data_IF_926373750873
#
_entry.id   IF_926373750873
#
_cell.length_a   1.000
_cell.length_b   1.000
_cell.length_c   1.000
_cell.angle_alpha   90.00
_cell.angle_beta   90.00
_cell.angle_gamma   90.00
#
_symmetry.space_group_name_H-M   'P 1'
#
loop_
_entity.id
_entity.type
_entity.pdbx_description
1 polymer ?
#
# COMPACT_ATOMS: atom_id res chain seq x y z
N UNK A 1 -51.25 -25.83 -33.91
CA UNK A 1 -49.92 -25.77 -34.13
C UNK A 1 -48.59 -25.11 -33.43
N UNK A 2 -48.97 -24.46 -32.01
CA UNK A 2 -48.32 -24.14 -31.47
C UNK A 2 -47.41 -24.70 -30.25
N UNK A 3 -48.06 -26.06 -29.66
CA UNK A 3 -46.96 -26.31 -28.58
C UNK A 3 -45.88 -27.09 -28.59
N UNK A 4 -46.17 -27.69 -30.09
CA UNK A 4 -45.06 -28.75 -31.26
C UNK A 4 -43.62 -27.86 -30.85
N UNK A 5 -43.82 -26.67 -31.37
CA UNK A 5 -42.95 -25.66 -32.38
C UNK A 5 -42.29 -25.35 -30.70
N UNK A 6 -43.35 -24.98 -29.50
CA UNK A 6 -42.56 -24.56 -28.61
C UNK A 6 -41.96 -25.25 -27.32
N UNK A 7 -42.09 -26.81 -27.47
CA UNK A 7 -41.23 -27.88 -27.01
C UNK A 7 -40.06 -28.78 -27.74
N UNK A 8 -40.18 -28.08 -29.33
CA UNK A 8 -38.85 -28.24 -29.89
C UNK A 8 -37.84 -27.13 -29.38
N UNK A 9 -38.11 -25.94 -29.52
CA UNK A 9 -37.36 -24.59 -29.28
C UNK A 9 -36.91 -24.82 -27.99
N UNK A 10 -37.47 -25.10 -26.81
CA UNK A 10 -37.26 -25.64 -25.65
C UNK A 10 -36.30 -26.58 -25.16
N UNK A 11 -35.97 -27.35 -25.97
CA UNK A 11 -35.37 -28.76 -26.40
C UNK A 11 -33.92 -28.51 -26.81
N UNK A 12 -34.15 -27.47 -27.82
CA UNK A 12 -33.13 -27.07 -28.42
C UNK A 12 -32.29 -26.10 -27.96
N UNK A 13 -32.73 -25.15 -27.01
CA UNK A 13 -32.37 -24.60 -25.63
C UNK A 13 -31.82 -25.51 -24.60
N UNK A 14 -32.09 -26.28 -24.23
CA UNK A 14 -32.21 -27.29 -23.07
C UNK A 14 -30.57 -27.96 -23.51
N UNK A 15 -30.14 -28.49 -25.02
CA UNK A 15 -29.57 -28.54 -25.49
C UNK A 15 -27.92 -28.05 -25.49
N UNK A 16 -28.34 -26.58 -26.48
CA UNK A 16 -27.30 -25.99 -26.15
C UNK A 16 -27.13 -25.52 -25.60
N UNK A 17 -27.44 -25.65 -23.62
CA UNK A 17 -27.03 -25.64 -22.27
C UNK A 17 -25.93 -26.44 -22.11
N UNK A 18 -26.24 -27.58 -22.15
CA UNK A 18 -25.65 -29.17 -22.15
C UNK A 18 -24.58 -28.81 -23.30
N UNK A 19 -24.02 -28.63 -24.87
CA UNK A 19 -23.05 -28.55 -25.21
C UNK A 19 -22.24 -27.50 -25.10
N UNK A 20 -22.44 -26.44 -24.38
CA UNK A 20 -21.52 -25.28 -24.09
C UNK A 20 -21.13 -25.26 -22.69
N UNK A 21 -20.15 -26.44 -22.10
CA UNK A 21 -19.78 -26.49 -20.84
C UNK A 21 -19.30 -24.81 -20.83
N UNK A 22 -19.25 -24.13 -19.76
CA UNK A 22 -18.16 -22.97 -19.41
C UNK A 22 -17.01 -23.00 -19.78
N UNK A 23 -16.37 -21.86 -20.54
CA UNK A 23 -14.97 -22.28 -20.51
C UNK A 23 -14.49 -22.03 -19.36
N UNK A 24 -13.57 -23.48 -18.66
CA UNK A 24 -12.84 -23.47 -17.59
C UNK A 24 -11.48 -22.07 -17.68
N UNK A 25 -11.83 -21.51 -16.74
CA UNK A 25 -11.33 -20.76 -16.25
C UNK A 25 -9.55 -21.05 -15.66
N UNK A 26 -8.90 -21.68 -16.08
CA UNK A 26 -7.26 -22.34 -15.60
C UNK A 26 -6.42 -20.78 -14.84
N UNK A 27 -7.17 -20.42 -13.96
CA UNK A 27 -6.40 -20.00 -12.85
C UNK A 27 -5.76 -20.81 -12.09
N UNK A 28 -4.49 -20.45 -12.13
CA UNK A 28 -3.75 -21.10 -10.99
C UNK A 28 -4.11 -20.59 -9.27
N UNK A 29 -4.49 -21.39 -8.78
CA UNK A 29 -4.76 -21.01 -7.30
C UNK A 29 -3.83 -20.47 -6.39
N UNK A 30 -3.63 -19.04 -6.24
CA UNK A 30 -2.77 -18.19 -5.62
C UNK A 30 -2.89 -18.40 -4.09
N UNK A 31 -2.06 -19.34 -3.34
CA UNK A 31 -1.70 -20.26 -1.95
C UNK A 31 -0.91 -19.17 -1.44
N UNK A 32 -1.31 -18.37 -0.37
CA UNK A 32 -0.53 -17.40 0.13
C UNK A 32 -0.44 -17.95 1.62
N UNK A 33 0.61 -17.77 2.37
CA UNK A 33 0.91 -18.17 3.89
C UNK A 33 0.00 -17.08 4.47
N UNK A 34 0.08 -15.71 3.40
CA UNK A 34 -0.01 -14.32 4.46
C UNK A 34 -1.49 -14.18 5.05
N UNK A 35 -1.70 -13.38 6.01
CA UNK A 35 -2.92 -13.19 6.71
C UNK A 35 -3.82 -12.29 5.61
N UNK A 36 -3.25 -11.53 5.13
CA UNK A 36 -4.37 -10.49 4.14
C UNK A 36 -3.70 -10.02 2.78
N UNK A 37 -3.57 -10.03 1.52
CA UNK A 37 -3.33 -9.63 0.68
C UNK A 37 -3.99 -8.63 -0.35
N UNK A 38 -4.03 -8.19 -1.68
CA UNK A 38 -4.41 -7.27 -2.25
C UNK A 38 -2.94 -7.07 -3.42
N UNK A 39 -4.01 -7.34 -4.90
CA UNK A 39 -3.61 -7.31 -6.29
C UNK A 39 -4.11 -5.98 -7.13
N UNK A 40 -3.47 -5.00 -7.19
CA UNK A 40 -4.48 -4.16 -8.40
C UNK A 40 -3.87 -3.59 -9.00
N UNK A 41 -4.43 -3.32 -10.49
CA UNK A 41 -4.06 -3.32 -11.65
C UNK A 41 -4.09 -1.33 -11.42
N UNK A 42 -2.91 -0.87 -11.51
CA UNK A 42 -2.81 0.69 -11.18
C UNK A 42 -3.74 1.42 -11.97
N UNK A 43 -3.53 1.67 -13.32
CA UNK A 43 -4.35 2.56 -14.25
C UNK A 43 -5.81 2.07 -14.20
N UNK A 44 -6.73 1.03 -13.85
CA UNK A 44 -7.93 0.89 -14.05
C UNK A 44 -8.26 0.91 -12.64
N UNK A 45 -7.36 0.55 -11.72
CA UNK A 45 -8.02 0.03 -10.19
C UNK A 45 -8.68 -1.52 -10.04
N UNK A 46 -8.72 -2.15 -10.98
CA UNK A 46 -9.13 -3.06 -11.14
C UNK A 46 -8.58 -3.99 -10.06
N UNK A 47 -9.34 -5.08 -9.03
CA UNK A 47 -8.55 -5.88 -8.07
C UNK A 47 -8.23 -7.19 -8.75
N UNK A 48 -7.21 -8.04 -9.16
CA UNK A 48 -6.92 -8.55 -9.93
C UNK A 48 -6.86 -9.76 -8.76
N UNK A 49 -6.55 -9.60 -7.79
CA UNK A 49 -6.48 -10.78 -5.97
C UNK A 49 -6.30 -10.23 -5.38
N UNK A 50 -7.72 -10.72 -4.29
CA UNK A 50 -7.08 -10.23 -3.05
C UNK A 50 -7.69 -11.81 -2.01
N UNK A 51 -7.08 -11.50 -0.29
CA UNK A 51 -7.58 -12.35 0.55
C UNK A 51 -7.66 -11.41 2.18
N UNK A 52 -8.82 -11.24 1.96
CA UNK A 52 -8.73 -10.37 3.71
C UNK A 52 -8.51 -8.81 3.41
N UNK A 53 -8.17 -8.22 2.83
CA UNK A 53 -7.63 -6.99 2.07
C UNK A 53 -8.34 -5.92 3.18
N UNK A 54 -9.16 -6.17 3.71
CA UNK A 54 -9.99 -4.89 4.63
C UNK A 54 -9.74 -5.35 6.29
N UNK A 55 -8.94 -6.74 6.19
CA UNK A 55 -8.23 -6.77 7.58
C UNK A 55 -7.46 -5.36 8.20
N UNK A 56 -8.25 -5.19 9.48
CA UNK A 56 -7.28 -4.21 10.01
C UNK A 56 -6.08 -4.73 10.47
N UNK A 57 -4.77 -5.10 10.19
CA UNK A 57 -3.50 -5.19 10.87
C UNK A 57 -2.72 -3.60 10.66
N UNK A 58 -1.65 -4.52 11.58
CA UNK A 58 -0.43 -3.18 11.98
C UNK A 58 0.59 -2.87 10.77
N UNK A 59 0.67 -1.86 10.32
CA UNK A 59 1.38 -1.64 8.96
C UNK A 59 2.36 -1.54 8.99
N UNK A 60 3.22 -1.96 9.95
CA UNK A 60 4.82 -1.49 10.62
C UNK A 60 5.45 -0.42 9.63
N UNK A 61 6.41 -0.73 9.12
CA UNK A 61 6.94 0.45 8.04
C UNK A 61 6.12 1.03 7.06
N UNK A 62 5.25 0.50 6.33
CA UNK A 62 4.35 0.84 5.56
C UNK A 62 3.98 2.24 5.57
N UNK A 63 3.69 2.40 7.06
CA UNK A 63 3.45 3.95 7.58
C UNK A 63 4.25 4.83 6.78
N UNK A 64 5.05 4.64 6.67
CA UNK A 64 6.65 5.24 5.83
C UNK A 64 5.70 6.70 4.83
N UNK A 65 5.26 5.11 3.87
CA UNK A 65 4.64 5.57 2.57
C UNK A 65 3.54 7.35 3.18
N UNK A 66 2.23 6.87 3.42
CA UNK A 66 1.83 8.04 3.74
C UNK A 66 2.54 9.51 4.45
N UNK A 67 3.48 9.52 5.21
CA UNK A 67 4.43 9.99 5.99
C UNK A 67 5.27 10.98 4.79
N UNK A 68 5.86 9.83 3.74
CA UNK A 68 6.31 10.82 2.51
C UNK A 68 5.20 11.15 1.74
N UNK A 69 3.80 10.83 1.20
CA UNK A 69 3.02 11.28 0.66
C UNK A 69 2.73 12.78 1.52
N UNK A 70 2.43 13.19 2.94
CA UNK A 70 1.85 14.20 3.23
C UNK A 70 3.56 15.48 3.08
N UNK A 71 4.57 15.01 3.70
CA UNK A 71 5.31 15.87 3.36
C UNK A 71 5.87 16.29 1.94
N UNK A 72 5.49 15.62 1.23
CA UNK A 72 5.72 15.96 -0.34
C UNK A 72 4.96 17.10 -0.69
N UNK A 73 2.93 16.39 -0.06
CA UNK A 73 2.42 17.53 -0.51
C UNK A 73 2.34 19.16 0.36
N UNK A 74 3.43 19.32 1.59
CA UNK A 74 3.12 20.11 2.43
C UNK A 74 4.71 21.06 2.49
N UNK A 75 5.64 20.13 1.75
CA UNK A 75 7.16 20.86 1.39
C UNK A 75 7.92 20.84 0.32
N UNK A 76 8.57 21.91 0.05
CA UNK A 76 9.58 21.70 -1.49
C UNK A 76 10.42 20.51 -0.80
N UNK A 77 10.97 19.41 -2.00
CA UNK A 77 12.17 18.77 -2.15
C UNK A 77 13.42 19.17 -1.68
N UNK A 78 14.09 20.38 -2.23
CA UNK A 78 14.94 20.81 -1.53
C UNK A 78 15.29 21.50 -0.24
N UNK A 79 13.61 21.42 0.44
CA UNK A 79 13.59 22.34 1.92
C UNK A 79 14.58 21.30 2.85
N UNK A 80 14.98 22.52 3.90
CA UNK A 80 16.18 22.22 4.73
C UNK A 80 15.07 22.21 5.89
N UNK A 81 16.00 20.45 6.71
CA UNK A 81 14.85 19.84 7.27
C UNK A 81 16.27 19.79 8.24
N UNK A 82 15.77 20.23 9.98
CA UNK A 82 16.99 20.37 11.02
C UNK A 82 16.65 19.10 11.79
N UNK A 83 17.39 18.03 11.97
CA UNK A 83 17.60 16.77 12.64
C UNK A 83 17.49 17.19 14.28
N UNK A 84 16.63 17.34 15.35
CA UNK A 84 16.24 17.50 16.43
C UNK A 84 16.97 16.15 17.71
N UNK A 85 17.54 16.71 18.76
CA UNK A 85 17.48 15.51 19.51
C UNK A 85 16.35 14.26 20.03
N UNK A 86 15.65 14.86 19.57
CA UNK A 86 13.82 14.32 19.98
C UNK A 86 14.03 13.41 19.16
N UNK A 87 13.54 13.66 17.89
CA UNK A 87 14.16 12.65 16.53
C UNK A 87 14.67 11.87 16.35
N UNK A 88 16.00 11.99 17.06
CA UNK A 88 17.13 10.88 16.65
C UNK A 88 16.73 9.89 18.41
N UNK A 89 16.40 10.79 19.43
CA UNK A 89 16.71 9.42 20.56
C UNK A 89 15.65 9.17 20.66
N UNK A 90 14.39 8.92 20.41
CA UNK A 90 13.57 8.65 20.60
C UNK A 90 13.04 7.39 20.18
N UNK A 91 14.08 6.55 19.15
CA UNK A 91 14.00 5.30 18.72
C UNK A 91 14.65 4.81 19.59
N UNK A 92 14.36 3.59 20.00
CA UNK A 92 15.11 2.50 20.28
C UNK A 92 15.71 1.69 19.17
N UNK A 93 16.92 1.31 20.41
CA UNK A 93 18.36 0.71 19.43
C UNK A 93 18.51 -0.24 18.42
N UNK A 94 17.09 -1.24 18.48
CA UNK A 94 16.54 -2.10 17.57
C UNK A 94 15.95 -1.79 16.01
N UNK A 95 16.00 -0.70 16.10
CA UNK A 95 15.36 -0.50 14.55
C UNK A 95 16.57 0.41 13.97
N UNK A 96 16.15 0.36 12.39
CA UNK A 96 16.80 0.90 10.96
C UNK A 96 17.18 2.18 11.63
N UNK A 97 18.29 2.78 11.43
CA UNK A 97 18.40 4.30 11.51
C UNK A 97 19.55 3.99 10.16
N UNK A 98 19.84 5.46 9.52
CA UNK A 98 20.60 6.21 8.53
C UNK A 98 22.03 6.51 9.24
N UNK A 99 22.04 6.31 10.92
CA UNK A 99 23.10 7.09 11.44
C UNK A 99 23.21 8.97 11.47
N UNK A 100 21.63 9.22 11.06
CA UNK A 100 21.67 10.66 11.29
C UNK A 100 21.75 11.27 12.60
N UNK A 101 22.64 12.42 12.90
CA UNK A 101 23.41 13.46 14.10
C UNK A 101 22.45 14.18 14.62
N UNK A 102 22.03 14.33 15.61
CA UNK A 102 21.28 16.11 16.40
C UNK A 102 22.14 16.94 15.75
N UNK A 103 20.97 17.88 15.12
CA UNK A 103 21.80 19.45 14.76
C UNK A 103 22.13 19.53 13.09
N UNK A 104 21.87 18.13 12.39
CA UNK A 104 22.00 17.90 11.16
C UNK A 104 21.05 18.54 10.39
N UNK A 105 21.45 19.01 8.63
CA UNK A 105 20.60 19.63 8.15
C UNK A 105 20.51 18.68 6.92
N UNK A 106 19.61 18.55 6.71
CA UNK A 106 19.50 17.65 5.15
C UNK A 106 17.86 18.24 4.44
N UNK A 107 18.68 17.66 3.34
CA UNK A 107 17.02 18.08 2.22
C UNK A 107 15.82 16.98 2.67
N UNK A 108 14.64 17.41 2.59
CA UNK A 108 13.57 16.71 2.18
C UNK A 108 14.15 15.77 1.22
N UNK A 109 14.10 15.99 0.53
CA UNK A 109 15.13 14.61 -0.44
C UNK A 109 15.52 13.42 0.06
N UNK A 110 16.64 13.85 0.87
CA UNK A 110 17.86 12.74 1.38
C UNK A 110 16.87 12.14 2.57
N UNK A 111 16.28 13.27 3.43
CA UNK A 111 15.24 12.35 4.41
C UNK A 111 14.54 11.27 3.37
N UNK A 112 13.89 11.29 2.82
CA UNK A 112 12.98 10.61 1.86
C UNK A 112 13.39 9.19 1.63
N UNK A 113 14.98 9.62 0.76
CA UNK A 113 15.16 8.69 0.63
C UNK A 113 15.88 7.15 1.55
N UNK A 114 16.73 8.39 2.81
CA UNK A 114 16.80 6.80 4.36
C UNK A 114 14.96 6.60 4.65
N UNK A 115 14.36 7.05 4.44
CA UNK A 115 12.59 7.23 5.23
C UNK A 115 12.41 5.88 3.77
N UNK A 116 12.50 5.86 2.90
CA UNK A 116 11.72 4.77 2.20
C UNK A 116 12.88 3.96 1.68
N UNK A 117 13.88 3.73 1.09
CA UNK A 117 14.80 3.28 0.83
C UNK A 117 15.63 2.18 1.67
N UNK A 118 15.74 2.51 3.57
CA UNK A 118 16.27 1.63 4.65
C UNK A 118 15.58 1.69 5.56
N UNK A 119 13.88 2.81 5.83
CA UNK A 119 13.28 2.20 6.51
C UNK A 119 13.38 3.04 7.92
N UNK A 120 14.50 4.32 7.40
CA UNK A 120 15.03 5.00 8.77
C UNK A 120 14.00 5.90 9.46
N UNK A 121 13.77 5.12 10.99
CA UNK A 121 12.65 5.91 11.58
C UNK A 121 13.18 7.14 11.81
N UNK A 122 14.45 7.59 11.99
CA UNK A 122 14.71 8.85 12.57
C UNK A 122 14.64 10.34 11.44
N UNK A 123 14.64 9.65 10.26
CA UNK A 123 14.62 10.25 9.26
C UNK A 123 12.76 10.70 8.86
N UNK A 124 12.03 9.61 9.00
CA UNK A 124 10.37 10.17 9.23
C UNK A 124 9.98 10.70 10.72
N UNK A 125 10.91 10.73 11.52
CA UNK A 125 10.79 11.57 12.62
C UNK A 125 11.14 13.25 12.59
N UNK A 126 12.28 13.02 11.76
CA UNK A 126 12.89 14.78 11.32
C UNK A 126 11.74 15.57 10.47
N UNK A 127 11.62 14.58 9.46
CA UNK A 127 11.06 14.61 8.24
C UNK A 127 8.99 15.28 8.99
N UNK A 128 8.37 14.63 9.82
CA UNK A 128 7.55 14.85 10.67
C UNK A 128 6.93 16.59 11.28
N UNK A 129 8.10 16.06 12.39
CA UNK A 129 9.06 17.60 13.49
C UNK A 129 9.07 18.96 12.59
N UNK A 130 9.35 18.98 11.29
CA UNK A 130 10.09 19.74 10.41
C UNK A 130 8.74 20.06 9.17
N UNK A 131 7.64 19.35 8.92
CA UNK A 131 6.95 19.99 8.08
C UNK A 131 5.40 19.58 8.92
N UNK A 132 5.16 19.37 10.29
CA UNK A 132 4.17 19.52 10.90
C UNK A 132 3.69 20.72 11.43
N UNK A 133 2.98 21.44 11.55
CA UNK A 133 2.51 22.48 11.86
C UNK A 133 2.82 23.18 13.50
N UNK A 134 2.38 21.78 14.46
CA UNK A 134 2.71 21.38 15.69
C UNK A 134 4.34 21.08 15.93
N UNK A 135 5.01 20.81 14.94
CA UNK A 135 6.30 20.25 14.96
C UNK A 135 6.37 18.74 16.32
N UNK A 136 5.18 18.02 16.10
CA UNK A 136 5.41 17.39 17.46
C UNK A 136 4.75 15.64 16.74
N UNK A 137 5.63 14.61 17.19
CA UNK A 137 5.46 13.65 16.85
C UNK A 137 4.79 12.90 18.04
N UNK A 138 4.74 12.87 18.97
CA UNK A 138 3.99 12.89 19.95
C UNK A 138 2.48 12.38 20.40
N UNK A 139 1.87 13.10 19.55
CA UNK A 139 0.64 13.32 19.53
C UNK A 139 -0.65 13.68 20.55
#
# INVERSE_FOLDING_TARGET
MSGAKQKISMMIVLMLLFFFPGTEAFGEELILSEPSAILVEMKSGQVLYEKAADLKWSPASTTKIMTALVAMENSALDAKMKASLHAIRSIPADFGLAGIQPDEVMTLNDLLHFCLIISANESANVIAENVSPTKDIDG
#
